data_IF_341225234504
#
_entry.id   IF_341225234504
#
_cell.length_a   1.000
_cell.length_b   1.000
_cell.length_c   1.000
_cell.angle_alpha   90.00
_cell.angle_beta   90.00
_cell.angle_gamma   90.00
#
_symmetry.space_group_name_H-M   'P 1'
#
loop_
_entity.id
_entity.type
_entity.pdbx_description
1 polymer ?
#
# COMPACT_ATOMS: atom_id res chain seq x y z
N UNK A 1 52.04 9.83 -6.99
CA UNK A 1 51.33 10.62 -7.66
C UNK A 1 49.84 10.67 -7.14
N UNK A 2 49.30 12.15 -7.23
CA UNK A 2 47.70 11.75 -6.73
C UNK A 2 46.55 11.04 -7.01
N UNK A 3 46.22 10.08 -6.41
CA UNK A 3 45.01 9.21 -6.65
C UNK A 3 43.67 9.90 -7.68
N UNK A 4 43.64 8.80 -8.05
CA UNK A 4 42.09 9.66 -9.36
C UNK A 4 41.03 9.77 -8.71
N UNK A 5 40.23 11.21 -8.89
CA UNK A 5 39.21 11.39 -8.44
C UNK A 5 38.26 10.11 -8.62
N UNK A 6 37.42 9.58 -7.28
CA UNK A 6 35.97 8.60 -7.51
C UNK A 6 35.23 9.03 -8.63
N UNK A 7 35.86 8.04 -9.44
CA UNK A 7 34.53 7.57 -11.14
C UNK A 7 35.27 8.22 -12.39
N UNK A 8 36.87 8.55 -12.47
CA UNK A 8 37.27 8.95 -13.56
C UNK A 8 38.12 7.86 -14.35
N UNK A 9 37.80 7.76 -15.39
CA UNK A 9 38.78 6.66 -15.96
C UNK A 9 40.12 7.67 -16.72
N UNK A 10 41.31 7.34 -16.80
CA UNK A 10 42.40 7.43 -17.54
C UNK A 10 41.95 7.99 -18.50
N UNK A 11 41.61 9.63 -18.84
CA UNK A 11 40.95 10.24 -19.99
C UNK A 11 39.68 11.15 -19.22
N UNK A 12 39.70 11.33 -18.31
CA UNK A 12 38.12 12.17 -18.04
C UNK A 12 36.97 11.76 -18.30
N UNK A 13 36.53 10.79 -19.05
CA UNK A 13 34.75 10.55 -19.39
C UNK A 13 34.41 9.76 -18.26
N UNK A 14 33.19 10.41 -18.50
CA UNK A 14 32.54 9.83 -16.72
C UNK A 14 32.09 8.49 -17.13
N UNK A 15 31.77 7.68 -16.65
CA UNK A 15 31.81 6.33 -16.94
C UNK A 15 30.35 5.77 -16.76
N UNK A 16 29.36 6.68 -16.54
CA UNK A 16 27.59 6.46 -16.52
C UNK A 16 27.31 5.54 -15.14
N UNK A 17 28.23 5.47 -14.09
CA UNK A 17 27.82 5.04 -12.82
C UNK A 17 27.85 6.23 -11.70
N UNK A 18 26.47 6.86 -10.98
CA UNK A 18 26.36 7.55 -10.64
C UNK A 18 26.26 6.84 -8.50
N UNK A 19 26.91 7.69 -7.76
CA UNK A 19 26.57 7.13 -6.67
C UNK A 19 26.71 8.54 -5.39
N UNK A 20 26.20 8.10 -4.76
CA UNK A 20 25.71 9.24 -3.28
C UNK A 20 25.01 10.01 -3.52
N UNK A 21 25.36 11.27 -3.11
CA UNK A 21 24.66 12.84 -3.39
C UNK A 21 24.26 13.02 -5.30
N UNK A 22 25.11 12.06 -6.22
CA UNK A 22 25.10 12.46 -7.63
C UNK A 22 23.78 11.60 -7.98
N UNK A 23 23.33 10.48 -7.29
CA UNK A 23 21.85 9.56 -7.39
C UNK A 23 20.72 10.88 -7.17
N UNK A 24 21.13 11.40 -6.32
CA UNK A 24 20.03 12.48 -6.08
C UNK A 24 19.39 13.43 -7.09
N UNK A 25 20.50 14.36 -7.19
CA UNK A 25 20.59 14.78 -8.98
C UNK A 25 19.79 14.43 -9.80
N UNK A 26 19.75 13.23 -10.15
CA UNK A 26 19.19 12.78 -11.44
C UNK A 26 18.07 11.71 -11.21
N UNK A 27 17.95 11.19 -9.65
CA UNK A 27 16.31 11.48 -9.17
C UNK A 27 15.26 12.39 -9.01
N UNK A 28 15.63 13.67 -9.03
CA UNK A 28 14.67 14.79 -9.08
C UNK A 28 14.46 14.90 -10.58
N UNK A 29 14.65 14.55 -11.36
CA UNK A 29 14.90 14.50 -13.10
C UNK A 29 13.95 13.64 -13.04
N UNK A 30 13.55 12.14 -12.56
CA UNK A 30 12.84 11.10 -13.49
C UNK A 30 11.34 11.87 -13.25
N UNK A 31 10.81 11.59 -14.16
CA UNK A 31 8.88 12.19 -14.02
C UNK A 31 8.14 11.00 -13.26
N UNK A 32 7.57 11.81 -11.75
CA UNK A 32 6.73 10.52 -11.16
C UNK A 32 5.95 9.51 -11.97
N UNK A 33 5.72 8.80 -11.29
CA UNK A 33 4.58 7.86 -11.97
C UNK A 33 3.10 8.34 -12.30
N UNK A 34 2.73 8.35 -13.44
CA UNK A 34 1.01 8.71 -13.54
C UNK A 34 0.45 8.03 -12.68
N UNK A 35 -1.00 8.12 -12.39
CA UNK A 35 -1.79 7.17 -11.79
C UNK A 35 -1.85 6.05 -12.64
N UNK A 36 -2.23 6.03 -13.70
CA UNK A 36 -2.05 5.18 -14.53
C UNK A 36 -1.21 4.21 -14.43
N UNK A 37 0.06 4.59 -14.54
CA UNK A 37 1.25 3.85 -14.40
C UNK A 37 1.06 3.13 -13.58
N UNK A 38 0.68 3.89 -11.95
CA UNK A 38 0.67 2.88 -10.62
C UNK A 38 -0.60 2.20 -10.73
N UNK A 39 -1.59 1.91 -11.49
CA UNK A 39 -2.97 1.28 -11.17
C UNK A 39 -2.23 -0.13 -12.33
N UNK A 40 -1.63 0.22 -13.37
CA UNK A 40 -0.32 -0.82 -14.01
C UNK A 40 0.03 -1.66 -12.90
N UNK A 41 1.28 -0.89 -12.10
CA UNK A 41 1.71 -1.79 -11.55
C UNK A 41 1.26 -2.57 -10.22
N UNK A 42 0.08 -2.21 -9.79
CA UNK A 42 -0.71 -3.07 -9.14
C UNK A 42 -1.25 -4.01 -9.29
N UNK A 43 -2.23 -4.10 -10.80
CA UNK A 43 -2.28 -5.03 -11.17
C UNK A 43 -0.80 -6.07 -11.58
N UNK A 44 -0.35 -5.93 -12.08
CA UNK A 44 1.35 -6.69 -12.51
C UNK A 44 1.32 -7.22 -11.12
N UNK A 45 1.31 -6.45 -10.17
CA UNK A 45 1.88 -7.23 -8.74
C UNK A 45 1.08 -8.40 -8.11
N UNK A 46 -0.16 -7.96 -8.08
CA UNK A 46 -1.04 -9.18 -7.98
C UNK A 46 -1.44 -10.18 -8.35
N UNK A 47 -1.36 -9.93 -9.67
CA UNK A 47 -0.99 -10.95 -10.93
C UNK A 47 0.26 -12.04 -10.59
N UNK A 48 1.40 -11.59 -10.29
CA UNK A 48 2.65 -11.67 -10.00
C UNK A 48 2.16 -12.79 -8.34
N UNK A 49 1.72 -12.01 -7.14
CA UNK A 49 1.06 -12.52 -6.26
C UNK A 49 0.47 -13.67 -6.50
N UNK A 50 -0.22 -13.33 -6.90
CA UNK A 50 -1.57 -14.73 -7.36
C UNK A 50 -0.86 -15.96 -7.69
N UNK A 51 -0.11 -15.77 -8.67
CA UNK A 51 0.91 -16.65 -9.60
C UNK A 51 1.95 -17.85 -8.37
N UNK A 52 2.11 -17.41 -7.57
CA UNK A 52 2.80 -17.92 -6.59
C UNK A 52 2.45 -18.39 -5.08
N UNK A 53 0.70 -17.78 -5.34
CA UNK A 53 -0.48 -18.07 -4.23
C UNK A 53 -0.75 -17.41 -2.99
N UNK A 54 -0.01 -16.30 -3.69
CA UNK A 54 -0.23 -15.53 -2.22
C UNK A 54 -1.69 -14.52 -2.10
N UNK A 55 -2.29 -14.79 -1.26
CA UNK A 55 -3.64 -14.13 -1.01
C UNK A 55 -3.75 -12.86 -0.43
N UNK A 56 -2.50 -12.84 0.65
CA UNK A 56 -2.71 -11.64 1.28
C UNK A 56 -1.33 -10.98 1.72
N UNK A 57 -1.49 -9.78 2.28
CA UNK A 57 -0.37 -8.74 2.17
C UNK A 57 -0.04 -8.02 3.10
N UNK A 58 0.23 -7.61 3.80
CA UNK A 58 1.23 -6.25 4.46
C UNK A 58 1.53 -5.39 3.42
N UNK A 59 0.72 -3.96 3.18
CA UNK A 59 1.71 -3.05 2.50
C UNK A 59 1.73 -2.13 2.98
N UNK A 60 3.26 -1.94 2.86
CA UNK A 60 3.84 -0.81 3.44
C UNK A 60 4.15 0.33 2.35
N UNK A 61 3.28 0.83 1.51
CA UNK A 61 3.61 1.84 0.74
C UNK A 61 4.79 1.95 0.15
N UNK A 62 5.17 3.27 -0.67
CA UNK A 62 6.54 3.88 -0.94
C UNK A 62 7.08 4.25 0.37
N UNK A 63 8.24 3.53 0.05
CA UNK A 63 9.31 3.14 1.24
C UNK A 63 9.78 5.14 1.61
N UNK A 64 9.76 6.12 0.12
CA UNK A 64 10.25 7.37 -0.08
C UNK A 64 9.67 7.94 0.86
N UNK A 65 8.78 7.66 0.59
CA UNK A 65 7.33 8.81 1.09
C UNK A 65 6.77 8.44 2.35
N UNK A 66 6.80 6.97 3.02
CA UNK A 66 6.77 6.64 4.18
C UNK A 66 8.18 7.09 5.36
N UNK A 67 9.31 7.03 4.90
CA UNK A 67 10.53 7.35 5.23
C UNK A 67 10.91 8.70 5.62
N UNK A 68 10.47 10.01 4.76
CA UNK A 68 10.31 11.15 4.67
C UNK A 68 8.92 11.77 5.56
N UNK A 69 8.37 11.01 6.04
CA UNK A 69 7.11 11.23 6.81
C UNK A 69 7.25 12.51 7.96
N UNK A 70 8.32 12.64 8.40
CA UNK A 70 8.35 13.73 9.21
C UNK A 70 7.98 15.40 9.15
N UNK A 71 7.51 14.91 8.13
CA UNK A 71 6.75 16.72 7.29
C UNK A 71 5.06 16.66 6.83
N UNK A 72 4.75 17.27 7.95
CA UNK A 72 3.15 17.11 6.81
C UNK A 72 3.12 17.04 5.47
N UNK A 73 2.14 16.79 5.03
CA UNK A 73 2.00 16.62 3.51
C UNK A 73 3.05 15.88 2.39
N UNK A 74 4.16 15.32 3.14
CA UNK A 74 5.07 14.50 2.23
C UNK A 74 4.32 13.29 1.89
N UNK A 75 3.88 13.12 2.90
CA UNK A 75 3.31 11.96 2.74
C UNK A 75 2.31 11.15 1.54
N UNK A 76 1.75 12.70 0.71
CA UNK A 76 0.15 12.58 -0.05
C UNK A 76 0.22 11.27 -1.12
N UNK A 77 1.90 10.92 -1.68
CA UNK A 77 1.82 10.16 -2.29
C UNK A 77 1.16 8.49 -1.86
N UNK A 78 1.52 7.84 -0.37
CA UNK A 78 1.17 6.74 0.19
C UNK A 78 -0.30 6.72 0.36
N UNK A 79 -0.77 8.18 0.41
CA UNK A 79 -2.84 8.81 0.41
C UNK A 79 -3.08 7.98 -1.29
N UNK A 80 -2.46 8.41 -2.48
CA UNK A 80 -2.89 8.12 -3.53
C UNK A 80 -2.87 7.05 -4.34
N UNK A 81 -1.78 6.26 -3.48
CA UNK A 81 -1.87 4.56 -3.84
C UNK A 81 -2.88 4.08 -3.12
N UNK A 82 -3.09 4.43 -1.66
CA UNK A 82 -4.49 3.85 -1.07
C UNK A 82 -5.53 4.08 -1.97
N UNK A 83 -5.45 5.17 -2.30
CA UNK A 83 -7.23 5.66 -3.15
C UNK A 83 -7.36 4.70 -4.14
N UNK A 84 -6.28 4.57 -4.93
CA UNK A 84 -6.06 3.47 -6.02
C UNK A 84 -6.60 2.08 -5.30
N UNK A 85 -6.19 1.74 -4.53
CA UNK A 85 -6.86 0.02 -3.89
C UNK A 85 -8.17 0.44 -3.16
N UNK A 86 -8.51 1.69 -2.80
CA UNK A 86 -10.01 1.43 -1.92
C UNK A 86 -11.07 1.70 -3.14
N UNK A 87 -10.44 2.62 -4.71
CA UNK A 87 -11.37 2.21 -5.60
C UNK A 87 -11.17 0.70 -6.24
N UNK A 88 -10.29 0.01 -6.30
CA UNK A 88 -10.36 -1.37 -6.58
C UNK A 88 -11.16 -2.11 -6.03
N UNK A 89 -11.03 -2.10 -4.43
CA UNK A 89 -11.72 -2.93 -3.73
C UNK A 89 -13.60 -2.56 -4.08
N UNK A 90 -13.47 -0.83 -4.26
CA UNK A 90 -14.88 -0.44 -4.31
C UNK A 90 -15.60 -1.12 -5.20
N UNK A 91 -15.31 -1.22 -6.56
CA UNK A 91 -15.21 -1.82 -8.19
C UNK A 91 -15.02 -3.71 -7.57
N UNK A 92 -14.64 -4.35 -6.46
CA UNK A 92 -14.72 -5.64 -6.38
C UNK A 92 -13.53 -6.01 -7.31
N UNK A 93 -12.69 -5.39 -7.74
CA UNK A 93 -11.39 -5.46 -8.64
C UNK A 93 -10.20 -5.82 -8.03
N UNK A 94 -10.39 -5.98 -6.64
CA UNK A 94 -8.85 -6.34 -6.00
C UNK A 94 -8.60 -7.57 -5.48
N UNK A 95 -8.07 -8.20 -6.25
CA UNK A 95 -8.14 -9.69 -6.21
C UNK A 95 -7.40 -10.26 -4.50
N UNK A 96 -6.61 -9.86 -3.86
CA UNK A 96 -6.24 -10.33 -2.48
C UNK A 96 -6.61 -9.42 -1.54
N UNK A 97 -6.47 -10.05 -0.53
CA UNK A 97 -6.21 -9.26 0.75
C UNK A 97 -5.59 -8.46 0.73
N UNK A 98 -5.48 -6.63 1.74
CA UNK A 98 -4.31 -6.10 1.85
C UNK A 98 -4.83 -5.42 2.92
N UNK A 99 -3.75 -5.49 4.18
CA UNK A 99 -3.62 -4.62 5.74
C UNK A 99 -2.87 -3.37 5.02
N UNK A 100 -2.86 -2.32 4.72
CA UNK A 100 -2.52 -1.20 4.76
C UNK A 100 -2.05 -0.40 5.86
N UNK A 101 -0.44 -0.29 5.83
CA UNK A 101 0.37 0.29 7.02
C UNK A 101 0.97 1.74 6.56
N UNK A 102 0.04 3.08 7.00
CA UNK A 102 -0.17 3.80 6.62
C UNK A 102 1.37 5.13 7.71
N UNK A 103 1.89 6.23 7.02
CA UNK A 103 2.97 6.63 7.54
C UNK A 103 2.08 7.46 8.73
N UNK A 104 2.88 7.23 10.30
CA UNK A 104 2.93 7.58 11.57
C UNK A 104 2.50 9.21 11.62
N UNK A 105 2.89 10.19 10.94
CA UNK A 105 3.06 11.68 10.97
C UNK A 105 1.40 11.97 10.35
N UNK A 106 0.78 11.29 10.02
CA UNK A 106 -0.82 11.40 9.45
C UNK A 106 -1.82 10.49 10.58
N UNK A 107 -0.86 10.16 11.70
CA UNK A 107 -1.39 8.81 12.62
C UNK A 107 -3.37 9.52 12.92
N UNK A 108 -3.47 10.52 13.14
CA UNK A 108 -5.35 10.94 13.13
C UNK A 108 -5.74 10.71 11.90
N UNK A 109 -5.58 10.93 10.99
CA UNK A 109 -6.53 10.28 9.55
C UNK A 109 -5.87 8.69 9.42
N UNK A 110 -4.94 8.17 9.88
CA UNK A 110 -5.10 6.65 9.62
C UNK A 110 -6.01 6.19 10.95
N UNK A 111 -5.93 6.94 12.16
CA UNK A 111 -7.36 6.62 13.18
C UNK A 111 -8.91 6.58 13.09
N UNK A 112 -8.90 7.56 11.88
CA UNK A 112 -10.38 8.08 11.77
C UNK A 112 -10.68 7.40 10.35
N UNK A 113 -9.73 6.62 9.82
CA UNK A 113 -10.15 6.48 8.14
C UNK A 113 -11.14 4.93 8.57
N UNK A 114 -12.24 5.19 7.67
CA UNK A 114 -13.53 4.54 7.59
C UNK A 114 -12.95 2.73 7.41
N UNK A 115 -12.00 2.77 7.02
CA UNK A 115 -11.81 0.96 6.27
C UNK A 115 -10.97 0.27 8.22
N UNK A 116 -10.57 1.22 8.97
CA UNK A 116 -9.51 0.47 10.09
C UNK A 116 -10.25 -0.51 10.91
N UNK A 117 -9.64 -1.40 11.16
CA UNK A 117 -10.05 -2.73 11.67
C UNK A 117 -11.10 -3.36 11.75
N UNK A 118 -12.36 -3.01 10.53
CA UNK A 118 -13.01 -3.45 10.14
C UNK A 118 -13.01 -4.15 8.78
N UNK A 119 -12.45 -3.18 7.58
CA UNK A 119 -12.55 -2.99 6.48
C UNK A 119 -12.43 -4.73 5.46
N UNK A 120 -11.97 -6.31 6.66
CA UNK A 120 -12.18 -7.22 5.53
C UNK A 120 -13.66 -7.70 5.63
N UNK A 121 -14.21 -7.70 6.48
CA UNK A 121 -15.31 -8.33 6.43
C UNK A 121 -16.73 -7.02 6.03
N UNK A 122 -16.20 -5.71 5.60
CA UNK A 122 -17.68 -4.91 5.56
C UNK A 122 -18.39 -5.55 4.05
N UNK A 123 -19.46 -5.78 4.40
CA UNK A 123 -20.14 -5.63 2.92
C UNK A 123 -20.94 -4.93 2.48
N UNK A 124 -20.51 -4.90 0.86
CA UNK A 124 -20.54 -3.48 -0.05
C UNK A 124 -22.12 -3.42 -0.34
N UNK A 125 -22.84 -2.65 0.70
CA UNK A 125 -23.83 -1.80 0.45
C UNK A 125 -23.94 -1.66 -1.46
N UNK A 126 -25.15 -2.42 -1.42
CA UNK A 126 -25.35 -2.00 -2.94
C UNK A 126 -26.41 -0.64 -3.07
N UNK A 127 -26.09 0.13 -4.18
CA UNK A 127 -26.59 1.27 -3.74
C UNK A 127 -28.00 1.38 -3.20
N UNK A 128 -28.19 2.66 -2.29
CA UNK A 128 -29.09 2.81 -1.91
C UNK A 128 -30.47 2.88 -2.52
N UNK A 129 -31.43 2.22 -2.58
CA UNK A 129 -32.93 2.40 -3.37
C UNK A 129 -33.77 2.64 -1.69
N UNK A 130 -34.43 3.51 -2.13
CA UNK A 130 -34.84 4.20 -0.74
C UNK A 130 -36.15 3.53 0.02
N UNK A 131 -36.76 3.72 1.07
CA UNK A 131 -37.99 3.38 1.54
C UNK A 131 -38.44 3.22 3.18
N UNK A 132 -38.64 3.55 3.87
CA UNK A 132 -38.48 3.29 5.26
C UNK A 132 -39.75 2.74 5.70
N UNK A 133 -40.06 1.78 6.42
CA UNK A 133 -40.78 1.08 7.25
C UNK A 133 -40.57 -0.14 8.46
N UNK A 134 -41.21 0.60 9.56
CA UNK A 134 -41.47 -0.10 11.06
C UNK A 134 -41.26 -1.08 11.64
N UNK A 135 -41.11 -1.81 12.78
CA UNK A 135 -41.27 -3.08 13.13
C UNK A 135 -42.37 -3.82 12.88
N UNK A 136 -42.85 -5.13 12.64
CA UNK A 136 -43.70 -6.11 12.72
C UNK A 136 -43.04 -7.17 13.62
N UNK A 137 -43.69 -8.50 14.12
CA UNK A 137 -43.32 -9.57 15.05
C UNK A 137 -43.04 -10.57 13.76
N UNK A 138 -42.00 -11.29 13.49
CA UNK A 138 -42.18 -12.43 12.33
C UNK A 138 -42.36 -13.41 13.10
N UNK A 139 -43.28 -14.04 12.91
CA UNK A 139 -44.17 -15.60 13.01
C UNK A 139 -42.78 -16.07 11.91
N UNK A 140 -42.67 -17.47 12.79
CA UNK A 140 -41.74 -18.64 11.99
C UNK A 140 -42.66 -19.52 10.88
N UNK A 141 -42.57 -19.18 9.66
CA UNK A 141 -42.87 -20.21 8.53
C UNK A 141 -42.08 -21.11 8.72
N UNK A 142 -42.31 -22.91 8.67
CA UNK A 142 -41.59 -23.77 8.62
C UNK A 142 -41.93 -24.62 7.21
N UNK A 143 -41.97 -23.98 6.11
CA UNK A 143 -42.19 -24.40 4.75
C UNK A 143 -40.54 -24.87 4.50
N UNK A 144 -41.02 -25.84 4.10
CA UNK A 144 -39.43 -26.57 3.21
C UNK A 144 -38.78 -25.36 2.54
N UNK A 145 -37.71 -24.90 2.82
CA UNK A 145 -36.84 -23.87 1.65
C UNK A 145 -36.29 -24.99 0.78
N UNK A 146 -36.63 -24.85 -0.37
CA UNK A 146 -35.64 -24.91 -1.49
C UNK A 146 -34.59 -24.40 -1.30
N UNK A 147 -33.56 -25.12 -1.77
CA UNK A 147 -32.15 -24.47 -1.04
C UNK A 147 -32.03 -23.08 -2.27
N UNK A 148 -32.57 -22.32 -1.72
CA UNK A 148 -32.10 -20.60 -2.58
C UNK A 148 -30.39 -20.86 -3.06
N UNK A 149 -30.29 -20.40 -4.37
CA UNK A 149 -28.99 -20.08 -4.68
C UNK A 149 -28.50 -18.59 -4.34
N UNK A 150 -28.86 -18.62 -2.85
CA UNK A 150 -27.63 -17.34 -2.55
C UNK A 150 -26.12 -17.64 -3.07
N UNK A 151 -26.21 -16.54 -4.03
CA UNK A 151 -24.81 -16.34 -4.02
C UNK A 151 -23.73 -15.92 -2.65
N UNK A 152 -24.48 -15.74 -1.64
CA UNK A 152 -23.83 -14.94 -0.82
C UNK A 152 -22.60 -16.18 -0.06
N UNK A 153 -21.42 -14.60 0.00
CA UNK A 153 -20.66 -15.89 0.51
C UNK A 153 -18.88 -15.61 0.18
N UNK A 154 -18.79 -15.51 -1.41
CA UNK A 154 -17.37 -15.78 -1.36
C UNK A 154 -16.99 -14.27 -2.51
N UNK A 155 -17.30 -13.50 -2.33
CA UNK A 155 -17.14 -12.35 -3.18
C UNK A 155 -17.43 -10.90 -2.92
N UNK A 156 -18.39 -10.73 -1.62
CA UNK A 156 -19.57 -9.12 -1.17
C UNK A 156 -18.72 -8.86 -0.12
N UNK A 157 -17.49 -9.29 0.32
CA UNK A 157 -16.72 -8.15 1.52
C UNK A 157 -15.50 -7.65 1.14
N UNK A 158 -15.33 -6.38 1.60
CA UNK A 158 -14.30 -5.66 1.51
C UNK A 158 -12.86 -6.67 1.47
N UNK A 159 -11.75 -6.33 0.65
CA UNK A 159 -10.37 -6.94 1.06
C UNK A 159 -9.52 -5.88 1.10
N UNK A 160 -10.12 -4.27 1.57
CA UNK A 160 -8.84 -3.85 1.56
C UNK A 160 -9.05 -3.57 3.23
N UNK A 161 -8.47 -3.01 4.23
CA UNK A 161 -8.51 -2.31 5.37
C UNK A 161 -7.20 -1.56 6.18
N UNK A 162 -7.32 -0.52 6.69
CA UNK A 162 -6.15 0.37 7.12
C UNK A 162 -5.97 -0.48 8.24
N UNK A 163 -4.37 -0.67 8.62
CA UNK A 163 -4.76 -1.66 9.80
C UNK A 163 -3.31 -0.83 10.71
N UNK A 164 -2.93 0.00 10.54
CA UNK A 164 -2.04 0.68 11.63
C UNK A 164 -0.89 1.43 10.98
N UNK A 165 -0.13 2.05 11.41
CA UNK A 165 0.94 2.78 10.93
C UNK A 165 2.25 2.16 10.70
N UNK A 166 3.40 2.71 9.67
CA UNK A 166 4.62 2.36 9.65
C UNK A 166 5.37 2.90 10.23
N UNK A 167 6.55 2.92 11.11
CA UNK A 167 7.86 3.47 10.87
C UNK A 167 9.23 2.85 10.73
N UNK A 168 10.02 3.57 10.94
CA UNK A 168 11.04 3.46 10.43
C UNK A 168 12.65 3.89 11.55
N UNK A 169 13.17 3.39 11.68
CA UNK A 169 14.04 3.75 13.59
C UNK A 169 15.54 3.94 13.02
N UNK A 170 15.93 3.18 12.39
CA UNK A 170 17.24 3.44 11.19
C UNK A 170 16.82 2.60 10.36
N UNK A 171 18.56 2.38 9.32
CA UNK A 171 18.50 2.14 8.15
C UNK A 171 18.98 0.69 7.98
N UNK A 172 19.88 0.52 7.16
CA UNK A 172 19.96 -0.97 6.58
C UNK A 172 21.40 -1.20 6.76
N UNK A 173 21.80 -2.92 7.24
CA UNK A 173 22.91 -3.09 7.48
C UNK A 173 24.38 -3.22 6.10
N UNK A 174 23.76 -3.42 4.68
CA UNK A 174 24.28 -3.31 3.48
C UNK A 174 24.94 -1.88 3.33
N UNK A 175 24.03 -0.90 4.01
CA UNK A 175 24.08 0.52 3.67
C UNK A 175 24.89 1.07 4.87
N UNK A 176 25.08 0.56 5.79
CA UNK A 176 26.02 0.71 7.48
C UNK A 176 25.36 1.91 8.27
N UNK A 177 24.08 1.47 7.69
CA UNK A 177 23.33 2.88 8.23
C UNK A 177 22.24 1.94 9.64
N UNK A 178 22.12 0.85 9.78
CA UNK A 178 21.35 0.48 10.94
C UNK A 178 22.00 0.42 12.08
N UNK A 179 21.71 0.92 13.44
CA UNK A 179 21.80 1.26 14.39
C UNK A 179 22.44 -0.16 14.98
N UNK A 180 23.54 -0.30 15.31
CA UNK A 180 24.57 -1.20 16.30
C UNK A 180 24.71 -0.97 17.43
N UNK A 181 24.91 -1.85 18.58
CA UNK A 181 25.32 -1.66 19.29
C UNK A 181 26.77 -1.90 19.69
N UNK A 182 27.22 -1.97 19.03
CA UNK A 182 29.09 -1.81 18.72
C UNK A 182 28.88 -1.32 17.23
N UNK A 183 30.54 -0.89 16.95
CA UNK A 183 31.07 -0.17 15.28
C UNK A 183 30.57 -1.86 14.41
N UNK A 184 30.48 -1.47 13.18
CA UNK A 184 30.67 -2.43 12.33
C UNK A 184 31.65 -2.73 12.27
N UNK A 185 31.73 -4.54 12.02
CA UNK A 185 33.31 -5.27 11.83
C UNK A 185 34.06 -5.26 10.88
N UNK A 186 33.27 -4.85 9.55
CA UNK A 186 33.59 -4.72 7.97
C UNK A 186 34.65 -3.12 8.30
#
# INVERSE_FOLDING_TARGET
PPLPRPGAVAGGAPTGVLRDNAMALITSTIPPKSEADRVRAFKRAFEHLLSLGVTSVCDFGDIDHLAGSSTEGATERVWKDLAILERLDGLGELPIRISAYLPLADWKRIRDHPTRNEGWFRDRHKGSGGGGGRGGDREVDNTPHEPSHDSDGYGDSSRLRVAGCKVFLDGSLGAGTALMHAPYSD
#
